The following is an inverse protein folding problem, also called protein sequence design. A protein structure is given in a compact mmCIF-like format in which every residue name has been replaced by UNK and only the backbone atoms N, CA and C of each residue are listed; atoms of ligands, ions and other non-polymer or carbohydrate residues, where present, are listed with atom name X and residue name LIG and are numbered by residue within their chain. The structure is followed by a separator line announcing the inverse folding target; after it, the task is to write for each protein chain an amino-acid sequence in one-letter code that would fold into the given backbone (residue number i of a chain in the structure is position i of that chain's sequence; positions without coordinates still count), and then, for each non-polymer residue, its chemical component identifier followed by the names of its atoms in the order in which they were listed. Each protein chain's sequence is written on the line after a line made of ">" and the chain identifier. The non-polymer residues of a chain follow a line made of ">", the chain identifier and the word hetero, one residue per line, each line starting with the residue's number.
data_IF_111307384415
#
_entry.id   IF_111307384415
#
_cell.length_a   1.000
_cell.length_b   1.000
_cell.length_c   1.000
_cell.angle_alpha   90.00
_cell.angle_beta   90.00
_cell.angle_gamma   90.00
#
_symmetry.space_group_name_H-M   'P 1'
#
loop_
_entity.id
_entity.type
_entity.pdbx_description
1 polymer ?
#
# COMPACT_ATOMS: atom_id res chain seq x y z
N UNK A 1 -1.44 32.69 -92.55
CA UNK A 1 -1.98 32.45 -91.18
C UNK A 1 -1.97 30.52 -90.87
N UNK A 2 -1.15 30.01 -91.45
CA UNK A 2 -0.93 28.16 -91.67
C UNK A 2 -0.10 27.64 -91.26
N UNK A 3 0.72 28.23 -91.21
CA UNK A 3 2.53 27.70 -90.70
C UNK A 3 2.92 27.68 -89.23
N UNK A 4 2.28 28.41 -88.51
CA UNK A 4 2.42 29.04 -86.91
C UNK A 4 1.43 28.18 -86.34
N UNK A 5 0.51 27.99 -86.52
CA UNK A 5 -0.12 27.39 -85.95
C UNK A 5 0.29 25.83 -85.64
N UNK A 6 0.19 25.03 -86.55
CA UNK A 6 1.29 23.86 -86.70
C UNK A 6 2.43 23.57 -86.26
N UNK A 7 2.87 24.68 -86.23
CA UNK A 7 4.33 24.10 -85.12
C UNK A 7 3.93 24.56 -83.63
N UNK A 8 2.91 25.17 -83.38
CA UNK A 8 2.50 25.52 -81.78
C UNK A 8 2.01 24.24 -81.18
N UNK A 9 1.26 23.35 -82.40
CA UNK A 9 0.58 22.28 -81.95
C UNK A 9 1.67 21.30 -82.22
N UNK A 10 2.76 21.43 -82.86
CA UNK A 10 4.06 20.28 -82.41
C UNK A 10 4.28 19.72 -80.60
N UNK A 11 4.74 21.78 -80.68
CA UNK A 11 5.59 21.73 -79.60
C UNK A 11 4.64 21.15 -78.07
N UNK A 12 3.54 21.51 -78.68
CA UNK A 12 2.40 21.11 -77.20
C UNK A 12 2.14 19.76 -76.91
N UNK A 13 2.51 18.80 -78.20
CA UNK A 13 2.49 17.69 -77.93
C UNK A 13 3.64 16.80 -77.79
N UNK A 14 5.14 17.70 -77.86
CA UNK A 14 6.43 17.03 -77.34
C UNK A 14 6.34 17.30 -76.26
N UNK A 15 5.95 18.49 -75.81
CA UNK A 15 5.85 18.87 -73.79
C UNK A 15 5.02 17.81 -73.03
N UNK A 16 4.07 17.07 -73.67
CA UNK A 16 3.11 16.64 -73.13
C UNK A 16 3.58 14.69 -73.08
N UNK A 17 4.41 14.41 -73.89
CA UNK A 17 5.25 13.10 -73.80
C UNK A 17 5.88 13.53 -73.34
N UNK A 18 7.13 14.13 -72.65
CA UNK A 18 8.01 14.27 -71.94
C UNK A 18 7.67 14.32 -70.22
N UNK A 19 6.80 14.86 -70.18
CA UNK A 19 5.84 15.01 -68.92
C UNK A 19 5.38 13.59 -68.58
N UNK A 20 4.39 12.63 -69.38
CA UNK A 20 4.04 11.66 -68.81
C UNK A 20 5.35 10.43 -68.65
N UNK A 21 6.36 10.86 -69.49
CA UNK A 21 7.72 9.67 -69.42
C UNK A 21 8.45 9.98 -68.12
N UNK A 22 8.09 11.21 -67.89
CA UNK A 22 9.03 11.58 -66.14
C UNK A 22 7.93 11.21 -65.39
N UNK A 23 6.47 11.42 -65.31
CA UNK A 23 6.16 10.61 -64.27
C UNK A 23 5.65 9.45 -64.30
N UNK A 24 6.17 8.28 -65.39
CA UNK A 24 6.25 7.20 -65.30
C UNK A 24 7.07 6.47 -64.63
N UNK A 25 9.14 7.38 -64.74
CA UNK A 25 9.93 6.70 -64.10
C UNK A 25 10.03 6.94 -62.87
N UNK A 26 9.43 7.99 -62.51
CA UNK A 26 9.11 8.79 -60.99
C UNK A 26 8.26 7.64 -59.93
N UNK A 27 7.32 7.28 -60.73
CA UNK A 27 6.12 6.43 -59.85
C UNK A 27 7.18 5.05 -60.08
N UNK A 28 7.82 4.73 -60.95
CA UNK A 28 8.50 3.36 -60.91
C UNK A 28 10.09 2.77 -59.97
N UNK A 29 10.40 4.47 -59.86
CA UNK A 29 11.57 4.45 -58.81
C UNK A 29 10.33 4.64 -57.38
N UNK A 30 9.56 5.02 -56.62
CA UNK A 30 8.93 4.93 -55.81
C UNK A 30 8.46 3.79 -55.55
N UNK A 31 8.19 2.93 -56.14
CA UNK A 31 7.13 1.75 -56.24
C UNK A 31 8.98 0.66 -55.96
N UNK A 32 10.04 0.82 -56.57
CA UNK A 32 10.90 0.17 -56.61
C UNK A 32 12.05 0.01 -55.39
N UNK A 33 11.47 1.57 -54.54
CA UNK A 33 12.21 2.13 -53.09
C UNK A 33 11.27 1.26 -51.83
N UNK A 34 9.92 0.53 -52.06
CA UNK A 34 9.12 -0.26 -51.16
C UNK A 34 9.28 -1.71 -51.14
N UNK A 35 9.96 -2.09 -52.50
CA UNK A 35 10.77 -3.69 -52.79
C UNK A 35 12.14 -4.21 -52.27
N UNK A 36 12.98 -3.00 -51.64
CA UNK A 36 14.16 -3.36 -51.42
C UNK A 36 13.86 -3.77 -50.11
N UNK A 37 13.54 -4.19 -49.11
CA UNK A 37 13.85 -4.06 -47.48
C UNK A 37 14.84 -5.25 -47.59
N UNK A 38 15.91 -5.13 -47.27
CA UNK A 38 16.97 -6.17 -47.42
C UNK A 38 16.68 -7.39 -46.36
N UNK A 39 16.78 -8.70 -46.32
CA UNK A 39 16.38 -9.53 -45.31
C UNK A 39 17.03 -9.34 -44.24
N UNK A 40 18.18 -8.49 -43.72
CA UNK A 40 18.66 -8.23 -43.04
C UNK A 40 17.94 -6.73 -42.08
N UNK A 41 16.93 -6.27 -43.00
CA UNK A 41 16.27 -5.20 -42.07
C UNK A 41 14.68 -5.56 -41.92
N UNK A 42 14.29 -6.46 -42.90
CA UNK A 42 12.97 -7.37 -42.18
C UNK A 42 13.27 -8.23 -41.17
N UNK A 43 14.67 -8.93 -40.61
CA UNK A 43 14.81 -9.69 -39.91
C UNK A 43 15.08 -8.89 -38.39
N UNK A 44 15.29 -7.71 -38.49
CA UNK A 44 15.56 -6.27 -37.49
C UNK A 44 14.21 -6.04 -37.40
N UNK A 45 13.66 -5.66 -38.50
CA UNK A 45 11.97 -5.38 -38.08
C UNK A 45 11.04 -6.49 -37.10
N UNK A 46 11.17 -7.65 -37.28
CA UNK A 46 10.96 -8.86 -36.84
C UNK A 46 11.55 -8.73 -35.50
N UNK A 47 12.87 -8.97 -34.79
CA UNK A 47 13.16 -8.40 -34.19
C UNK A 47 12.85 -7.34 -33.08
N UNK A 48 12.18 -6.13 -33.22
CA UNK A 48 12.34 -5.15 -32.29
C UNK A 48 10.50 -5.40 -32.58
N UNK A 49 9.74 -6.21 -33.24
CA UNK A 49 8.13 -6.48 -33.34
C UNK A 49 8.07 -7.55 -32.08
N UNK A 50 9.03 -8.49 -32.04
CA UNK A 50 9.15 -9.78 -30.82
C UNK A 50 9.59 -9.05 -29.65
N UNK A 51 10.52 -7.93 -29.32
CA UNK A 51 11.31 -7.09 -28.38
C UNK A 51 9.85 -6.35 -27.71
N UNK A 52 8.79 -5.66 -28.62
CA UNK A 52 7.65 -5.03 -27.96
C UNK A 52 7.00 -5.50 -27.67
N UNK A 53 6.45 -6.71 -28.25
CA UNK A 53 5.33 -7.73 -27.16
C UNK A 53 5.63 -8.44 -26.55
N UNK A 54 6.86 -8.32 -26.25
CA UNK A 54 7.98 -9.49 -25.11
C UNK A 54 7.74 -8.14 -23.65
N UNK A 55 7.85 -7.24 -23.94
CA UNK A 55 7.56 -6.20 -22.88
C UNK A 55 6.36 -5.74 -22.57
N UNK A 56 5.95 -5.69 -23.43
CA UNK A 56 4.00 -5.88 -23.51
C UNK A 56 3.46 -6.73 -22.49
N UNK A 57 4.21 -7.58 -22.27
CA UNK A 57 3.68 -9.35 -21.69
C UNK A 57 4.46 -8.86 -20.59
N UNK A 58 5.55 -8.26 -20.43
CA UNK A 58 6.21 -8.23 -18.69
C UNK A 58 5.48 -7.36 -18.31
N UNK A 59 5.18 -6.24 -19.17
CA UNK A 59 4.45 -4.98 -18.37
C UNK A 59 3.25 -5.75 -17.75
N UNK A 60 2.31 -6.65 -18.38
CA UNK A 60 1.10 -7.49 -18.30
C UNK A 60 1.24 -7.59 -16.61
N UNK A 61 2.37 -8.88 -16.36
CA UNK A 61 2.69 -9.58 -15.36
C UNK A 61 3.48 -8.65 -14.23
N UNK A 62 3.89 -7.60 -14.78
CA UNK A 62 4.98 -7.02 -13.55
C UNK A 62 3.32 -6.23 -12.84
N UNK A 63 2.37 -5.43 -13.24
CA UNK A 63 1.38 -5.24 -12.81
C UNK A 63 0.48 -6.12 -12.10
N UNK A 64 0.48 -7.43 -13.20
CA UNK A 64 -0.83 -8.78 -11.78
C UNK A 64 0.43 -9.15 -10.82
N UNK A 65 1.99 -9.16 -10.83
CA UNK A 65 2.53 -8.75 -9.65
C UNK A 65 1.89 -8.12 -8.51
N UNK A 66 2.13 -6.61 -9.03
CA UNK A 66 2.07 -5.66 -7.62
C UNK A 66 0.15 -5.95 -7.67
N UNK A 67 -0.42 -5.92 -8.02
CA UNK A 67 -2.39 -6.38 -7.70
C UNK A 67 -1.77 -7.24 -6.62
N UNK A 68 -1.11 -8.71 -6.34
CA UNK A 68 -0.92 -9.77 -5.62
C UNK A 68 -0.04 -9.51 -4.75
N UNK A 69 0.84 -8.69 -5.10
CA UNK A 69 1.52 -8.74 -3.24
C UNK A 69 1.05 -7.31 -2.89
N UNK A 70 0.52 -6.64 -3.70
CA UNK A 70 -0.56 -5.18 -2.66
C UNK A 70 -1.62 -6.21 -1.62
N UNK A 71 -2.41 -6.99 -2.69
CA UNK A 71 -3.50 -8.00 -1.61
C UNK A 71 -2.98 -8.67 -0.77
N UNK A 72 -1.56 -9.01 -0.42
CA UNK A 72 -0.91 -10.01 0.60
C UNK A 72 -0.65 -9.00 1.49
N UNK A 73 0.03 -7.51 0.69
CA UNK A 73 1.05 -6.70 2.13
C UNK A 73 -0.44 -6.28 2.96
N UNK A 74 -1.68 -5.95 2.20
CA UNK A 74 -3.63 -5.43 3.49
C UNK A 74 -3.06 -7.07 3.91
N UNK A 75 -3.32 -7.96 3.59
CA UNK A 75 -3.95 -9.11 4.37
C UNK A 75 -3.04 -9.35 5.41
N UNK A 76 -1.49 -9.37 4.88
CA UNK A 76 -0.70 -9.18 6.39
C UNK A 76 -0.88 -8.16 7.03
N UNK A 77 -0.84 -7.05 6.76
CA UNK A 77 -1.36 -5.76 7.66
C UNK A 77 -2.67 -6.23 8.29
N UNK A 78 -3.59 -6.45 8.05
CA UNK A 78 -4.94 -6.98 9.02
C UNK A 78 -4.51 -8.06 9.92
N UNK A 79 -4.20 -9.13 9.35
CA UNK A 79 -3.55 -10.00 10.43
C UNK A 79 -2.53 -9.86 11.65
N UNK A 80 -1.93 -8.85 11.43
CA UNK A 80 -0.85 -8.03 12.23
C UNK A 80 -1.78 -7.39 13.06
N UNK A 81 -2.29 -6.41 12.71
CA UNK A 81 -3.66 -6.00 13.66
C UNK A 81 -4.70 -6.69 14.39
N UNK A 82 -5.32 -7.80 14.05
CA UNK A 82 -5.35 -9.08 14.63
C UNK A 82 -5.12 -9.70 15.29
N UNK A 83 -3.67 -9.66 15.64
CA UNK A 83 -2.59 -10.59 16.85
C UNK A 83 -2.83 -9.43 17.73
N UNK A 84 -2.30 -8.14 17.25
CA UNK A 84 -2.15 -6.98 18.50
C UNK A 84 -3.27 -6.84 19.29
N UNK A 85 -4.87 -6.96 18.84
CA UNK A 85 -6.04 -6.91 19.87
C UNK A 85 -6.14 -8.46 19.83
N UNK A 86 -5.78 -8.98 19.93
CA UNK A 86 -5.59 -10.29 20.44
C UNK A 86 -5.20 -10.50 21.94
N UNK A 87 -4.15 -9.75 21.86
CA UNK A 87 -3.00 -9.79 22.77
C UNK A 87 -3.53 -8.85 23.95
N UNK A 88 -4.25 -8.03 23.45
CA UNK A 88 -5.04 -7.15 24.06
C UNK A 88 -6.45 -7.39 24.81
N UNK A 89 -7.00 -7.87 24.37
CA UNK A 89 -7.91 -8.54 24.85
C UNK A 89 -7.78 -9.80 25.65
N UNK A 90 -6.36 -10.77 25.55
CA UNK A 90 -6.61 -11.56 26.40
C UNK A 90 -6.01 -11.05 27.93
N UNK A 91 -5.21 -9.97 27.54
CA UNK A 91 -4.61 -9.00 28.61
C UNK A 91 -5.73 -8.91 29.53
N UNK A 92 -6.82 -7.77 28.86
CA UNK A 92 -7.97 -7.64 29.56
C UNK A 92 -8.66 -8.51 30.36
N UNK A 93 -8.75 -9.80 29.59
CA UNK A 93 -9.67 -11.35 30.05
C UNK A 93 -8.78 -11.79 31.37
N UNK A 94 -7.83 -11.67 31.10
CA UNK A 94 -7.08 -11.75 32.20
C UNK A 94 -6.48 -11.36 33.80
N UNK A 95 -7.07 -9.81 33.52
CA UNK A 95 -7.39 -8.46 34.82
C UNK A 95 -8.83 -9.05 34.80
N UNK A 96 -9.78 -8.88 34.14
CA UNK A 96 -11.29 -9.47 34.41
C UNK A 96 -11.09 -10.52 35.47
N UNK A 97 -10.76 -11.26 34.98
CA UNK A 97 -10.81 -12.81 35.81
C UNK A 97 -9.86 -12.89 36.82
N UNK A 98 -8.76 -12.23 37.40
CA UNK A 98 -8.40 -11.84 38.47
C UNK A 98 -9.29 -11.01 39.64
N UNK A 99 -9.68 -9.74 39.01
CA UNK A 99 -10.76 -8.77 39.92
C UNK A 99 -12.15 -9.63 39.98
N UNK A 100 -12.50 -10.72 39.14
CA UNK A 100 -13.64 -11.48 39.49
C UNK A 100 -12.99 -12.75 40.72
N UNK A 101 -11.99 -13.45 40.61
CA UNK A 101 -11.65 -14.33 41.64
C UNK A 101 -11.41 -13.08 43.33
N UNK A 102 -11.12 -11.92 43.13
CA UNK A 102 -10.66 -11.35 44.63
C UNK A 102 -12.06 -11.04 44.63
N UNK A 103 -13.06 -10.17 44.39
CA UNK A 103 -14.05 -10.75 44.10
C UNK A 103 -15.02 -11.46 44.83
N UNK A 104 -14.97 -12.59 44.30
CA UNK A 104 -15.31 -13.77 45.00
C UNK A 104 -15.05 -14.12 46.25
N UNK A 105 -13.81 -14.19 46.38
CA UNK A 105 -12.77 -14.53 47.43
C UNK A 105 -13.05 -13.90 48.80
N UNK A 106 -13.44 -12.23 48.72
CA UNK A 106 -13.74 -11.53 49.79
C UNK A 106 -15.39 -11.50 50.12
N UNK A 107 -16.03 -11.49 48.84
CA UNK A 107 -17.97 -12.49 49.19
C UNK A 107 -17.40 -13.91 50.08
N UNK A 108 -16.97 -14.62 49.63
CA UNK A 108 -16.94 -15.79 50.22
C UNK A 108 -15.88 -15.62 51.83
N UNK A 109 -15.21 -15.08 52.59
CA UNK A 109 -14.82 -14.14 53.69
C UNK A 109 -16.16 -14.09 54.37
N UNK A 110 -17.01 -12.69 53.68
CA UNK A 110 -18.22 -12.09 54.44
C UNK A 110 -18.92 -13.56 55.01
N UNK A 111 -19.52 -14.42 53.82
CA UNK A 111 -20.30 -15.39 53.92
C UNK A 111 -19.87 -16.29 55.12
N UNK A 112 -18.49 -16.82 55.48
CA UNK A 112 -17.76 -17.43 56.28
C UNK A 112 -17.92 -16.90 57.36
N UNK A 113 -17.80 -15.35 57.48
CA UNK A 113 -17.65 -14.47 58.40
C UNK A 113 -19.30 -14.38 59.33
N UNK A 114 -20.37 -14.24 58.29
CA UNK A 114 -21.27 -13.76 58.84
C UNK A 114 -22.23 -15.83 59.40
N UNK A 115 -21.58 -16.60 58.75
CA UNK A 115 -21.84 -18.02 59.51
C UNK A 115 -21.07 -18.33 60.65
N UNK A 116 -19.94 -18.05 60.88
CA UNK A 116 -19.48 -18.41 62.35
C UNK A 116 -20.52 -17.46 63.26
N UNK A 117 -20.52 -16.24 63.43
CA UNK A 117 -21.17 -15.42 64.18
C UNK A 117 -22.53 -15.49 64.67
N UNK A 118 -23.26 -16.58 63.56
CA UNK A 118 -24.88 -16.76 63.90
C UNK A 118 -25.61 -15.99 63.42
N UNK A 119 -25.00 -14.71 62.52
CA UNK A 119 -25.86 -13.71 62.22
C UNK A 119 -26.52 -12.84 62.93
N UNK A 120 -25.92 -11.97 63.02
CA UNK A 120 -26.85 -10.64 63.79
C UNK A 120 -28.63 -10.55 63.46
N UNK A 121 -29.60 -10.56 64.42
CA UNK A 121 -30.36 -11.06 64.09
C UNK A 121 -31.12 -9.14 64.26
N UNK A 122 -31.92 -8.61 63.39
CA UNK A 122 -33.04 -7.52 63.72
C UNK A 122 -33.43 -7.17 65.45
N UNK A 123 -33.84 -8.51 65.83
CA UNK A 123 -34.06 -8.77 66.91
C UNK A 123 -33.18 -8.14 68.40
N UNK A 124 -32.00 -9.18 67.83
CA UNK A 124 -30.84 -9.13 68.67
C UNK A 124 -30.17 -7.61 68.76
N UNK A 125 -30.33 -7.04 68.33
CA UNK A 125 -30.23 -5.56 68.09
C UNK A 125 -31.37 -4.28 68.80
N UNK A 126 -32.53 -4.51 68.68
CA UNK A 126 -33.55 -4.23 69.51
C UNK A 126 -33.26 -4.78 70.67
N UNK A 127 -33.41 -5.92 71.24
CA UNK A 127 -33.42 -6.24 72.41
C UNK A 127 -31.59 -5.93 73.19
N UNK A 128 -30.55 -5.92 72.74
CA UNK A 128 -29.26 -5.75 72.77
C UNK A 128 -29.39 -3.56 73.51
N UNK A 129 -30.49 -3.24 72.62
CA UNK A 129 -30.01 -1.61 72.68
C UNK A 129 -30.46 -0.68 74.13
N UNK A 130 -29.71 0.34 74.49
CA UNK A 130 -29.85 0.60 75.83
C UNK A 130 -31.20 2.13 75.87
N UNK A 131 -31.20 2.70 74.48
CA UNK A 131 -32.18 3.34 74.26
C UNK A 131 -32.69 3.33 72.77
N UNK A 132 -33.36 3.94 72.10
CA UNK A 132 -33.85 4.28 70.54
C UNK A 132 -33.02 5.56 70.11
N UNK A 133 -31.81 5.56 70.09
CA UNK A 133 -30.97 6.56 69.80
C UNK A 133 -29.94 5.72 69.24
N UNK A 134 -29.73 4.33 70.19
CA UNK A 134 -28.71 3.57 69.81
C UNK A 134 -29.25 2.36 68.58
N UNK A 135 -30.86 2.18 68.88
CA UNK A 135 -31.51 1.20 67.64
C UNK A 135 -31.28 1.77 66.51
N UNK A 136 -31.60 3.16 66.50
CA UNK A 136 -31.84 4.22 65.07
C UNK A 136 -30.12 3.88 64.65
N UNK A 137 -28.95 4.22 65.27
CA UNK A 137 -27.70 4.36 64.91
C UNK A 137 -27.64 2.74 64.46
N UNK A 138 -27.64 1.70 65.22
CA UNK A 138 -27.50 0.27 64.84
C UNK A 138 -28.26 -0.21 63.28
N UNK A 139 -29.80 0.29 63.09
CA UNK A 139 -30.32 0.11 61.78
C UNK A 139 -29.89 0.78 60.71
N UNK A 140 -29.22 2.04 60.75
CA UNK A 140 -28.78 2.85 59.83
C UNK A 140 -27.36 2.08 59.32
N UNK A 141 -26.11 1.64 60.40
CA UNK A 141 -25.42 0.40 60.35
C UNK A 141 -25.70 -0.90 59.50
N UNK A 142 -26.82 -1.36 60.01
CA UNK A 142 -27.15 -2.44 59.47
C UNK A 142 -28.10 -2.19 57.57
N UNK A 143 -27.96 -0.56 57.58
CA UNK A 143 -28.53 -0.71 55.85
C UNK A 143 -27.51 -0.58 55.34
N UNK A 144 -26.06 0.30 55.63
CA UNK A 144 -25.05 0.45 54.89
C UNK A 144 -24.63 -0.64 55.03
N UNK A 145 -24.30 -1.60 55.59
CA UNK A 145 -23.73 -2.99 55.51
C UNK A 145 -24.55 -3.61 54.38
N UNK A 146 -25.97 -3.69 54.31
CA UNK A 146 -26.70 -4.52 53.57
C UNK A 146 -26.98 -3.99 51.89
N UNK A 147 -26.55 -2.80 51.92
CA UNK A 147 -26.14 -1.90 50.67
C UNK A 147 -24.69 -2.11 49.98
N UNK A 148 -23.99 -2.32 51.04
CA UNK A 148 -22.20 -2.97 50.49
C UNK A 148 -22.13 -4.10 49.68
N UNK A 149 -23.16 -5.22 51.00
CA UNK A 149 -23.11 -6.44 50.03
C UNK A 149 -24.03 -6.59 49.20
N UNK A 150 -25.20 -5.79 48.38
CA UNK A 150 -26.16 -6.43 47.51
C UNK A 150 -24.81 -5.26 46.55
N UNK A 151 -24.21 -4.26 46.32
CA UNK A 151 -22.80 -4.00 45.36
C UNK A 151 -21.96 -4.71 45.23
N UNK A 152 -21.60 -5.26 46.21
CA UNK A 152 -20.73 -6.43 45.96
C UNK A 152 -21.04 -7.77 44.74
N UNK A 153 -22.22 -8.12 45.73
CA UNK A 153 -23.39 -9.28 44.38
C UNK A 153 -23.43 -8.41 42.82
N UNK A 154 -23.73 -7.29 43.09
CA UNK A 154 -23.86 -6.94 41.52
C UNK A 154 -22.56 -6.49 40.95
N UNK A 155 -21.63 -6.08 41.22
CA UNK A 155 -20.27 -5.92 41.09
C UNK A 155 -19.87 -7.67 40.49
N UNK A 156 -19.72 -8.74 41.24
CA UNK A 156 -19.36 -10.06 40.83
C UNK A 156 -20.02 -10.31 39.61
N UNK A 157 -21.88 -9.98 39.74
CA UNK A 157 -22.67 -10.81 38.35
C UNK A 157 -21.79 -9.66 37.23
N UNK A 158 -21.95 -8.43 36.85
CA UNK A 158 -21.14 -7.54 36.22
C UNK A 158 -19.54 -7.95 35.71
N UNK A 159 -18.70 -8.25 36.60
CA UNK A 159 -17.36 -8.58 36.49
C UNK A 159 -17.55 -10.20 35.90
N UNK A 160 -18.55 -11.10 36.20
CA UNK A 160 -18.58 -12.66 35.54
C UNK A 160 -19.03 -12.45 33.86
N UNK A 161 -20.21 -11.03 34.02
CA UNK A 161 -20.43 -10.87 32.03
C UNK A 161 -19.35 -10.02 31.46
N UNK A 162 -18.35 -9.43 31.95
CA UNK A 162 -17.49 -9.09 31.39
C UNK A 162 -16.52 -10.64 30.84
N UNK A 163 -15.79 -11.07 32.26
CA UNK A 163 -15.37 -11.94 31.53
C UNK A 163 -15.62 -12.99 30.37
N UNK A 164 -17.00 -13.28 30.41
CA UNK A 164 -17.78 -13.98 29.59
C UNK A 164 -17.70 -12.85 28.35
N UNK A 165 -17.97 -12.11 27.99
CA UNK A 165 -17.93 -10.74 26.62
C UNK A 165 -16.32 -10.94 26.04
N UNK A 166 -15.53 -10.95 27.27
CA UNK A 166 -13.99 -11.30 26.71
C UNK A 166 -13.52 -12.43 26.36
N UNK A 167 -13.57 -13.20 26.80
CA UNK A 167 -13.61 -14.38 26.29
C UNK A 167 -13.89 -14.90 24.97
N UNK A 168 -15.51 -14.61 24.68
CA UNK A 168 -15.98 -14.64 23.37
C UNK A 168 -15.06 -13.83 22.67
N UNK A 169 -14.67 -12.80 22.93
CA UNK A 169 -14.51 -11.84 21.75
C UNK A 169 -12.91 -12.87 21.51
N UNK A 170 -12.18 -13.19 22.25
CA UNK A 170 -11.13 -13.47 22.69
C UNK A 170 -10.83 -15.18 21.60
N UNK A 171 -12.21 -15.80 21.44
CA UNK A 171 -12.28 -16.95 20.65
C UNK A 171 -12.56 -16.40 19.08
N UNK A 172 -13.15 -15.26 19.26
CA UNK A 172 -13.92 -14.60 17.84
C UNK A 172 -12.40 -14.40 17.21
N UNK A 173 -11.50 -13.45 17.76
CA UNK A 173 -10.17 -12.99 17.21
C UNK A 173 -9.20 -13.94 17.14
N UNK A 174 -8.99 -15.21 17.51
CA UNK A 174 -8.45 -16.65 17.50
C UNK A 174 -9.32 -16.70 16.06
N UNK A 175 -10.16 -16.87 15.77
CA UNK A 175 -11.00 -17.80 14.56
C UNK A 175 -10.32 -16.93 13.40
N UNK A 176 -10.84 -15.76 13.10
CA UNK A 176 -10.68 -14.64 12.16
C UNK A 176 -8.86 -14.34 12.25
N UNK A 177 -8.20 -14.64 12.85
CA UNK A 177 -6.25 -14.56 12.44
C UNK A 177 -6.70 -15.84 11.86
N UNK A 178 -7.11 -16.99 12.27
CA UNK A 178 -6.97 -18.70 11.59
C UNK A 178 -7.48 -17.96 10.32
N UNK A 179 -8.55 -17.65 10.15
CA UNK A 179 -8.68 -17.19 8.95
C UNK A 179 -7.94 -16.69 7.60
N UNK A 180 -7.46 -15.62 8.25
CA UNK A 180 -6.58 -14.67 7.41
C UNK A 180 -5.47 -15.41 7.51
N UNK A 181 -4.44 -15.57 8.44
CA UNK A 181 -3.39 -17.03 8.04
C UNK A 181 -3.44 -17.65 6.80
N UNK A 182 -4.92 -18.38 6.70
CA UNK A 182 -5.06 -19.17 5.73
C UNK A 182 -5.03 -18.43 4.28
N UNK A 183 -5.78 -17.32 4.24
CA UNK A 183 -5.97 -16.30 3.24
C UNK A 183 -4.87 -15.88 2.54
N UNK A 184 -3.66 -15.08 3.49
CA UNK A 184 -2.12 -15.09 3.68
C UNK A 184 -1.63 -15.93 2.32
N UNK A 185 -1.55 -17.31 3.21
CA UNK A 185 -1.04 -18.21 2.47
C UNK A 185 -1.32 -18.51 0.63
N UNK A 186 -2.39 -17.93 0.82
CA UNK A 186 -3.00 -18.30 -0.56
C UNK A 186 -2.85 -17.00 -1.13
N UNK A 187 -2.78 -15.88 -1.52
CA UNK A 187 -2.03 -14.83 -1.81
C UNK A 187 -0.36 -14.69 -1.94
N UNK A 188 0.06 -15.09 -0.69
CA UNK A 188 1.46 -15.54 -1.08
C UNK A 188 2.07 -16.22 -2.46
N UNK A 189 1.21 -17.71 -2.15
CA UNK A 189 1.03 -18.67 -3.82
C UNK A 189 0.86 -17.63 -4.71
N UNK A 190 -0.51 -17.02 -4.98
CA UNK A 190 -0.49 -16.26 -6.33
C UNK A 190 0.75 -15.67 -5.92
N UNK A 191 1.25 -14.90 -5.26
CA UNK A 191 2.46 -14.09 -5.73
C UNK A 191 3.51 -14.31 -6.20
N UNK A 192 3.97 -15.55 -5.80
CA UNK A 192 5.07 -16.76 -5.70
C UNK A 192 4.90 -16.67 -7.41
N UNK A 193 3.03 -17.42 -7.84
CA UNK A 193 3.01 -17.69 -9.29
C UNK A 193 3.14 -16.70 -10.03
N UNK A 194 2.87 -15.86 -9.96
CA UNK A 194 2.97 -14.49 -10.54
C UNK A 194 4.54 -14.12 -11.21
N UNK A 195 5.42 -14.32 -9.95
CA UNK A 195 6.80 -14.04 -10.10
C UNK A 195 7.29 -15.60 -11.27
N UNK A 196 7.14 -16.53 -10.76
CA UNK A 196 7.52 -17.72 -11.50
C UNK A 196 7.16 -17.66 -13.15
N UNK A 197 6.02 -17.41 -13.40
CA UNK A 197 5.58 -17.23 -14.73
C UNK A 197 6.19 -15.93 -15.05
N UNK A 198 6.62 -14.83 -14.75
CA UNK A 198 7.58 -13.94 -15.15
C UNK A 198 9.20 -14.10 -15.69
N UNK A 199 9.43 -14.77 -14.52
CA UNK A 199 10.92 -15.24 -14.69
C UNK A 199 11.07 -16.26 -15.92
N UNK A 200 9.46 -17.62 -15.94
CA UNK A 200 9.79 -18.35 -17.11
C UNK A 200 9.95 -17.72 -18.64
N UNK A 201 8.45 -16.57 -18.48
CA UNK A 201 8.73 -15.70 -19.74
C UNK A 201 9.98 -15.11 -20.09
N UNK A 202 10.81 -14.57 -19.61
CA UNK A 202 11.92 -13.83 -19.35
C UNK A 202 12.86 -14.74 -19.39
N UNK A 203 13.31 -15.69 -19.35
CA UNK A 203 13.89 -17.38 -19.43
C UNK A 203 14.09 -17.86 -20.99
N UNK A 204 12.40 -17.93 -21.63
CA UNK A 204 12.35 -18.38 -22.79
C UNK A 204 12.57 -17.24 -24.29
N UNK A 205 13.13 -16.02 -24.03
CA UNK A 205 13.55 -15.49 -24.88
C UNK A 205 14.36 -15.19 -25.35
N UNK A 206 14.24 -14.94 -26.38
CA UNK A 206 15.68 -15.11 -27.34
C UNK A 206 16.59 -14.05 -27.55
N UNK A 207 18.28 -14.66 -27.50
CA UNK A 207 19.12 -14.01 -26.73
C UNK A 207 19.73 -12.70 -27.26
N UNK A 208 19.03 -12.10 -28.66
CA UNK A 208 18.45 -10.84 -29.45
C UNK A 208 17.84 -9.80 -28.79
N UNK A 209 16.14 -10.64 -28.29
CA UNK A 209 15.14 -9.85 -27.99
C UNK A 209 15.51 -9.92 -26.35
N UNK A 210 16.14 -10.53 -25.50
CA UNK A 210 16.58 -10.21 -24.26
C UNK A 210 17.68 -8.62 -24.51
N UNK A 211 18.80 -9.15 -25.09
CA UNK A 211 19.46 -7.80 -25.27
C UNK A 211 19.01 -6.78 -26.18
N UNK A 212 18.30 -6.34 -26.67
CA UNK A 212 17.01 -5.32 -27.41
C UNK A 212 16.41 -4.79 -25.52
N UNK A 213 15.85 -5.70 -25.32
CA UNK A 213 15.45 -5.04 -23.61
C UNK A 213 16.31 -4.37 -22.70
N UNK A 214 17.47 -5.33 -22.65
CA UNK A 214 18.23 -4.67 -21.49
C UNK A 214 18.76 -3.61 -21.99
N UNK A 215 19.09 -3.27 -23.08
CA UNK A 215 19.83 -2.18 -23.67
C UNK A 215 18.47 -1.07 -23.26
N UNK A 216 17.05 -1.31 -23.75
CA UNK A 216 16.13 -0.64 -23.21
C UNK A 216 15.85 -0.18 -21.98
N UNK A 217 16.11 -0.88 -20.65
CA UNK A 217 16.06 -0.79 -19.60
C UNK A 217 17.33 -0.08 -18.82
N UNK A 218 18.66 -0.36 -19.62
CA UNK A 218 19.55 0.70 -19.47
C UNK A 218 19.40 1.84 -19.54
N UNK A 219 19.06 2.64 -20.84
CA UNK A 219 18.69 3.41 -21.54
C UNK A 219 17.23 4.16 -20.43
N UNK A 220 16.45 3.49 -19.48
CA UNK A 220 15.49 3.80 -18.77
C UNK A 220 16.05 4.46 -17.35
N UNK A 221 16.75 3.81 -17.28
CA UNK A 221 17.48 3.83 -16.01
C UNK A 221 19.00 5.16 -16.21
N UNK A 222 19.09 5.07 -17.22
CA UNK A 222 20.17 6.16 -17.35
C UNK A 222 19.31 7.95 -17.34
N UNK A 223 17.67 7.44 -18.12
CA UNK A 223 16.93 8.36 -17.81
C UNK A 223 16.70 8.94 -16.74
N UNK A 224 16.29 8.14 -16.16
CA UNK A 224 16.00 8.28 -14.22
C UNK A 224 17.11 8.80 -13.83
N UNK A 225 18.56 8.21 -13.94
CA UNK A 225 19.50 8.77 -12.50
C UNK A 225 19.71 10.46 -13.19
N UNK A 226 19.61 10.90 -14.61
CA UNK A 226 19.21 12.33 -15.16
C UNK A 226 18.69 13.04 -14.60
N UNK A 227 17.22 12.50 -14.18
CA UNK A 227 16.13 13.17 -13.49
C UNK A 227 16.47 13.07 -11.96
N UNK A 228 17.31 12.27 -11.55
CA UNK A 228 17.55 12.42 -9.89
C UNK A 228 18.62 13.15 -9.78
N UNK A 229 19.37 12.74 -10.96
CA UNK A 229 20.68 14.18 -10.83
C UNK A 229 19.85 15.70 -11.00
N UNK A 230 19.05 15.79 -11.90
CA UNK A 230 18.70 17.33 -11.62
C UNK A 230 17.27 17.44 -11.00
N UNK A 231 16.67 16.71 -10.46
CA UNK A 231 15.49 16.81 -9.33
C UNK A 231 16.96 16.99 -7.80
N UNK A 232 17.73 16.34 -7.75
CA UNK A 232 18.80 16.49 -6.11
C UNK A 232 19.78 18.13 -6.51
N UNK A 233 19.78 18.51 -7.93
CA UNK A 233 20.59 19.74 -7.88
C UNK A 233 19.56 21.21 -7.94
N UNK A 234 17.80 20.47 -8.04
CA UNK A 234 16.89 21.64 -7.67
C UNK A 234 16.34 21.77 -6.57
N UNK A 235 16.84 20.44 -5.52
CA UNK A 235 15.92 20.28 -3.96
C UNK A 235 16.39 21.88 -3.56
N UNK A 236 16.98 22.71 -3.67
CA UNK A 236 17.11 24.14 -3.19
C UNK A 236 16.17 25.01 -3.58
N UNK A 237 15.42 24.67 -4.67
CA UNK A 237 14.66 25.44 -5.22
C UNK A 237 12.75 24.97 -5.32
N UNK A 238 13.23 23.32 -4.53
CA UNK A 238 11.55 22.87 -3.80
C UNK A 238 11.24 23.63 -3.15
N UNK A 239 9.74 24.21 -3.66
CA UNK A 239 8.89 25.29 -2.56
C UNK A 239 8.40 24.21 -1.62
N UNK A 240 8.81 23.92 -0.59
CA UNK A 240 8.57 22.83 0.57
C UNK A 240 8.87 23.49 1.87
N UNK A 241 7.95 22.89 2.71
CA UNK A 241 8.28 23.15 4.58
C UNK A 241 9.48 22.55 4.26
N UNK A 242 10.27 22.52 5.42
CA UNK A 242 11.49 22.09 6.02
C UNK A 242 11.23 20.79 6.30
N UNK A 243 10.25 20.25 6.66
CA UNK A 243 9.81 18.85 7.07
C UNK A 243 9.79 17.60 5.88
N UNK A 244 8.94 18.69 4.62
CA UNK A 244 9.05 18.14 3.15
C UNK A 244 10.28 17.98 2.60
N UNK A 245 10.97 19.03 2.52
CA UNK A 245 12.56 19.08 1.86
C UNK A 245 12.93 17.95 2.78
N UNK A 246 13.38 17.72 4.19
CA UNK A 246 13.83 16.69 4.74
C UNK A 246 13.17 15.06 4.31
N UNK A 247 12.16 14.94 4.10
CA UNK A 247 11.62 13.63 3.59
C UNK A 247 12.08 13.46 2.34
N UNK A 248 12.38 14.11 1.40
CA UNK A 248 12.78 13.85 -0.03
C UNK A 248 14.08 13.75 0.00
N UNK A 249 14.93 14.48 0.82
CA UNK A 249 16.43 14.24 0.87
C UNK A 249 16.74 12.76 1.73
N UNK A 250 15.86 12.49 2.35
CA UNK A 250 15.88 10.99 2.93
C UNK A 250 15.75 10.00 2.26
N UNK A 251 14.59 10.31 1.51
CA UNK A 251 14.22 9.33 0.24
C UNK A 251 15.15 9.12 -0.78
N UNK A 252 15.85 10.20 -0.84
CA UNK A 252 16.82 10.14 -2.11
C UNK A 252 17.92 9.08 -1.82
N UNK A 253 18.28 9.19 -0.65
CA UNK A 253 19.53 7.99 0.18
C UNK A 253 19.14 6.81 -0.39
N UNK A 254 18.17 6.44 -1.09
CA UNK A 254 17.59 5.27 -0.96
C UNK A 254 17.36 4.47 -2.54
N UNK A 255 17.80 6.13 -3.74
CA UNK A 255 17.99 5.35 -5.10
C UNK A 255 18.56 4.45 -5.32
N UNK A 256 18.79 3.30 -6.13
CA UNK A 256 19.42 2.22 -6.56
C UNK A 256 19.19 1.20 -5.80
N UNK A 257 18.91 1.42 -4.61
CA UNK A 257 18.02 0.22 -3.84
C UNK A 257 16.94 -0.63 -4.77
N UNK A 258 17.69 -2.19 -4.58
CA UNK A 258 16.64 -3.44 -5.23
C UNK A 258 15.09 -3.13 -4.63
N UNK A 259 14.06 -3.44 -6.07
CA UNK A 259 12.70 -3.65 -5.39
C UNK A 259 12.92 -5.57 -4.86
N UNK A 260 12.25 -5.46 -3.39
CA UNK A 260 12.06 -6.59 -3.01
C UNK A 260 10.31 -7.16 -2.53
N UNK A 261 10.16 -7.70 -2.78
CA UNK A 261 8.70 -8.23 -2.53
C UNK A 261 8.49 -8.26 -0.77
N UNK A 262 7.89 -7.45 -0.54
CA UNK A 262 6.75 -7.00 0.80
C UNK A 262 8.42 -6.54 1.77
N UNK A 263 8.99 -6.15 0.87
CA UNK A 263 10.72 -5.32 1.23
C UNK A 263 10.12 -3.88 1.81
N UNK A 264 10.82 -3.66 2.79
CA UNK A 264 10.55 -2.30 3.88
C UNK A 264 12.01 -1.79 4.46
N UNK A 265 12.93 -2.15 4.16
CA UNK A 265 13.96 -1.96 4.74
C UNK A 265 15.43 -1.71 3.44
N UNK A 266 16.58 -0.92 3.76
CA UNK A 266 17.31 -0.78 3.00
C UNK A 266 18.29 -1.81 2.52
N UNK A 267 18.24 -2.78 4.09
CA UNK A 267 19.00 -4.00 3.56
C UNK A 267 18.42 -5.18 3.10
N UNK A 268 17.54 -5.40 3.04
CA UNK A 268 16.05 -6.04 2.64
C UNK A 268 15.30 -5.48 0.94
N UNK A 269 15.83 -4.81 0.85
CA UNK A 269 14.98 -3.97 -0.52
C UNK A 269 13.52 -3.50 -0.18
N UNK A 270 12.96 -2.60 -0.95
CA UNK A 270 11.65 -2.10 -0.85
C UNK A 270 10.71 -2.48 -1.78
N UNK A 271 9.00 -2.51 -1.57
CA UNK A 271 8.06 -2.79 -2.63
C UNK A 271 8.11 -1.30 -2.50
N UNK A 272 6.81 -0.72 -3.38
CA UNK A 272 6.27 0.86 -3.01
C UNK A 272 5.60 1.49 -2.22
N UNK A 273 5.05 0.36 -0.54
CA UNK A 273 4.24 0.85 -0.20
C UNK A 273 5.50 0.97 1.70
N UNK A 274 6.54 -0.45 1.34
CA UNK A 274 7.19 -0.34 2.35
C UNK A 274 8.18 0.39 2.21
N UNK A 275 8.83 1.46 0.89
CA UNK A 275 9.52 2.63 1.05
C UNK A 275 8.46 3.82 1.44
N UNK A 276 7.35 3.81 1.27
CA UNK A 276 6.58 4.79 2.17
C UNK A 276 6.56 4.82 3.76
N UNK A 277 6.04 3.72 3.43
CA UNK A 277 6.07 3.28 5.54
C UNK A 277 7.68 3.15 6.30
N UNK A 278 8.89 2.90 5.08
CA UNK A 278 10.18 3.38 5.75
C UNK A 278 10.05 4.98 6.20
N UNK A 279 9.97 5.58 5.29
CA UNK A 279 10.67 7.02 5.10
C UNK A 279 9.92 7.45 6.09
N UNK A 280 8.07 7.53 6.27
CA UNK A 280 7.67 8.36 6.60
C UNK A 280 7.25 8.61 8.22
N UNK A 281 7.67 6.91 8.38
CA UNK A 281 7.97 6.64 10.03
C UNK A 281 9.15 7.45 10.50
N UNK A 282 10.06 7.56 9.99
CA UNK A 282 11.19 8.67 10.50
C UNK A 282 10.34 10.16 10.72
N UNK A 283 9.55 10.61 9.95
CA UNK A 283 8.96 11.63 9.85
C UNK A 283 7.69 11.94 10.71
N UNK A 284 7.18 10.73 11.79
CA UNK A 284 6.44 10.82 12.86
C UNK A 284 5.22 10.45 12.22
N UNK A 285 4.84 9.47 10.79
CA UNK A 285 3.79 9.17 10.31
C UNK A 285 3.93 7.74 10.55
N UNK A 286 3.11 7.03 11.56
CA UNK A 286 2.93 5.37 11.10
C UNK A 286 2.13 5.09 9.73
N UNK A 287 2.59 3.99 9.02
CA UNK A 287 1.98 3.65 7.88
C UNK A 287 1.61 1.86 8.31
N UNK A 288 0.62 1.12 7.74
CA UNK A 288 0.73 -0.23 7.28
C UNK A 288 1.59 -0.55 6.49
N UNK A 289 1.88 -1.67 6.12
CA UNK A 289 2.47 -1.71 4.52
C UNK A 289 1.16 -2.41 3.90
N UNK A 290 0.70 -1.66 2.66
CA UNK A 290 0.22 -1.68 1.77
C UNK A 290 -0.40 -0.13 1.21
N UNK A 291 -0.30 -0.31 -0.07
CA UNK A 291 -0.63 1.36 -0.54
C UNK A 291 -2.23 1.89 -0.41
N UNK A 292 -3.43 0.89 -0.43
CA UNK A 292 -4.63 1.18 -0.29
C UNK A 292 -5.06 1.15 0.87
N UNK A 293 -4.41 0.77 2.06
CA UNK A 293 -4.53 1.04 3.39
C UNK A 293 -3.87 2.83 3.42
N UNK A 294 -2.41 2.98 3.02
CA UNK A 294 -2.05 4.30 3.20
C UNK A 294 -2.54 5.50 2.40
N UNK A 295 -3.61 4.68 1.57
CA UNK A 295 -4.39 6.24 0.69
C UNK A 295 -5.69 6.17 1.32
N UNK A 296 -6.30 5.45 2.45
CA UNK A 296 -7.28 5.64 3.02
C UNK A 296 -6.55 6.61 4.53
N UNK A 297 -5.82 6.53 4.44
CA UNK A 297 -5.16 7.45 6.01
C UNK A 297 -4.78 8.80 5.14
N UNK A 298 -4.53 9.45 4.30
CA UNK A 298 -4.24 10.42 3.90
C UNK A 298 -5.60 11.71 3.76
N UNK A 299 -5.16 12.94 3.51
CA UNK A 299 -6.30 13.82 3.26
C UNK A 299 -5.97 14.00 1.54
N UNK A 300 -6.96 13.30 0.70
CA UNK A 300 -6.79 13.81 -0.76
C UNK A 300 -6.37 15.22 -0.95
N UNK A 301 -5.62 15.19 -1.96
CA UNK A 301 -5.13 16.58 -2.43
C UNK A 301 -5.57 16.75 -4.21
N UNK A 302 -5.81 17.69 -4.59
CA UNK A 302 -6.33 18.04 -6.01
C UNK A 302 -4.48 17.97 -7.13
N UNK A 303 -4.57 17.18 -7.63
CA UNK A 303 -3.22 17.17 -8.58
C UNK A 303 -2.06 18.29 -8.92
N UNK A 304 -3.57 19.55 -8.98
CA UNK A 304 -2.59 21.04 -9.37
C UNK A 304 -2.55 21.87 -8.10
N UNK A 305 -2.55 20.80 -7.03
CA UNK A 305 -1.77 21.43 -5.88
C UNK A 305 -0.94 20.83 -4.97
N UNK A 306 -0.49 19.26 -5.17
CA UNK A 306 0.24 19.07 -4.53
C UNK A 306 1.55 19.35 -4.28
N UNK A 307 1.93 18.97 -3.43
CA UNK A 307 3.48 19.28 -2.91
C UNK A 307 4.12 18.83 -3.01
N UNK A 308 5.80 18.79 -2.43
CA UNK A 308 6.49 17.66 -2.08
C UNK A 308 6.29 17.14 -0.93
N UNK A 309 6.66 15.92 -0.97
CA UNK A 309 6.10 14.61 -0.23
C UNK A 309 4.75 14.28 0.06
N UNK A 310 4.00 14.88 -1.09
CA UNK A 310 2.66 14.24 -1.33
C UNK A 310 2.90 13.15 -1.86
N UNK A 311 1.82 11.72 -1.48
CA UNK A 311 1.98 10.57 -1.86
C UNK A 311 0.98 10.81 -3.30
N UNK A 312 1.66 9.69 -4.35
CA UNK A 312 0.33 9.78 -5.26
C UNK A 312 0.41 8.20 -5.46
N UNK A 313 -1.01 8.00 -5.95
CA UNK A 313 -1.56 6.68 -5.68
C UNK A 313 -1.86 6.03 -7.28
N UNK A 314 -1.90 5.19 -7.79
CA UNK A 314 -2.63 3.89 -8.74
C UNK A 314 -3.13 3.20 -8.57
N UNK A 315 -4.56 3.00 -9.38
CA UNK A 315 -5.14 1.64 -9.48
C UNK A 315 -6.54 2.54 -8.70
N UNK A 316 -7.84 2.29 -8.46
CA UNK A 316 -8.84 2.73 -8.59
C UNK A 316 -9.44 2.77 -6.67
N UNK A 317 -10.33 3.56 -6.96
CA UNK A 317 -10.44 4.15 -4.88
C UNK A 317 -10.90 2.66 -4.36
N UNK A 318 -11.50 1.77 -4.77
CA UNK A 318 -11.53 0.70 -3.96
C UNK A 318 -10.24 0.14 -3.65
N UNK A 319 -9.28 0.02 -4.91
CA UNK A 319 -8.33 -0.69 -4.70
C UNK A 319 -6.65 -0.03 -5.78
N UNK A 320 -5.57 0.39 -4.75
CA UNK A 320 -4.36 0.75 -4.95
C UNK A 320 -3.31 0.37 -5.03
N UNK A 321 -3.18 -0.28 -6.28
CA UNK A 321 -1.93 -1.40 -6.11
C UNK A 321 -0.21 -0.93 -6.44
N UNK A 322 -0.37 0.61 -6.31
CA UNK A 322 1.37 1.40 -6.44
C UNK A 322 1.02 2.82 -5.59
N UNK A 323 2.05 2.84 -5.24
CA UNK A 323 2.31 4.10 -4.24
C UNK A 323 3.81 4.94 -4.76
N UNK A 324 3.56 6.02 -4.86
CA UNK A 324 5.40 6.87 -4.74
C UNK A 324 5.13 8.48 -4.27
N UNK A 325 6.00 8.63 -3.95
CA UNK A 325 6.55 9.94 -3.31
C UNK A 325 6.65 11.13 -4.35
N UNK A 326 5.85 11.96 -4.39
CA UNK A 326 5.93 13.38 -5.38
C UNK A 326 7.17 14.09 -4.44
N UNK A 327 7.96 14.28 -5.18
CA UNK A 327 9.17 15.68 -5.26
C UNK A 327 8.99 17.02 -5.60
N UNK A 328 7.86 17.14 -6.55
CA UNK A 328 7.53 18.84 -7.31
C UNK A 328 8.03 18.27 -9.03
N UNK A 329 7.45 19.48 -9.80
CA UNK A 329 7.75 19.34 -11.08
C UNK A 329 7.43 17.94 -11.69
N UNK A 330 6.35 17.81 -11.60
CA UNK A 330 5.45 16.61 -11.92
C UNK A 330 6.74 15.24 -11.58
N UNK A 331 7.47 14.96 -10.77
CA UNK A 331 8.41 14.07 -10.61
C UNK A 331 8.02 13.28 -9.55
N UNK A 332 8.25 11.73 -9.15
CA UNK A 332 8.14 11.37 -7.74
C UNK A 332 8.79 10.26 -7.65
N UNK A 333 9.52 9.68 -6.62
CA UNK A 333 10.06 8.88 -5.79
C UNK A 333 9.13 7.50 -5.96
N UNK A 334 9.50 5.76 -6.47
CA UNK A 334 8.85 5.04 -6.61
C UNK A 334 9.61 3.84 -6.19
N UNK A 335 9.62 2.70 -5.72
CA UNK A 335 10.14 1.47 -5.85
C UNK A 335 9.02 0.60 -6.89
N UNK A 336 9.51 0.29 -8.13
CA UNK A 336 8.22 -0.10 -9.16
C UNK A 336 7.78 -1.35 -9.17
N UNK A 337 8.52 -2.45 -9.43
CA UNK A 337 8.58 -3.71 -9.67
C UNK A 337 9.64 -4.43 -9.56
N UNK A 338 9.25 -6.14 -9.35
CA UNK A 338 10.64 -6.92 -9.46
C UNK A 338 11.54 -6.67 -10.84
N UNK A 339 12.98 -6.64 -10.24
CA UNK A 339 13.87 -6.69 -11.28
C UNK A 339 14.77 -5.27 -11.38
N UNK A 340 13.74 -4.57 -10.81
CA UNK A 340 14.02 -2.97 -10.84
C UNK A 340 14.63 -2.02 -9.20
N UNK A 341 14.68 -0.84 -9.25
CA UNK A 341 15.30 -0.47 -7.94
C UNK A 341 14.23 1.02 -7.64
N UNK A 342 14.61 0.88 -6.84
CA UNK A 342 14.33 2.49 -6.27
C UNK A 342 14.67 3.32 -7.22
N UNK A 343 13.62 4.41 -7.39
CA UNK A 343 13.99 5.84 -9.03
C UNK A 343 13.12 7.09 -8.52
N UNK A 344 13.72 7.93 -9.23
CA UNK A 344 12.70 8.87 -9.71
C UNK A 344 11.94 8.64 -10.96
N UNK A 345 10.95 9.05 -11.70
CA UNK A 345 10.24 8.83 -12.77
C UNK A 345 8.99 9.74 -12.81
N UNK A 346 8.72 10.35 -13.74
CA UNK A 346 7.48 11.29 -14.31
C UNK A 346 6.55 10.97 -13.85
N UNK A 347 5.67 11.41 -13.37
CA UNK A 347 4.16 11.28 -13.06
C UNK A 347 2.96 11.20 -14.35
N UNK A 348 3.57 12.12 -15.45
CA UNK A 348 3.19 12.07 -16.69
C UNK A 348 2.70 10.77 -17.15
N UNK A 349 1.31 10.97 -17.76
CA UNK A 349 1.10 9.41 -18.64
C UNK A 349 1.22 8.00 -17.97
N UNK A 350 1.38 8.21 -16.23
CA UNK A 350 1.40 7.25 -15.54
C UNK A 350 0.00 6.61 -15.06
N UNK A 351 -1.18 6.96 -15.18
CA UNK A 351 -1.98 6.80 -14.67
C UNK A 351 -2.24 7.22 -13.34
N UNK A 352 -1.82 7.74 -12.59
CA UNK A 352 -2.28 8.64 -10.88
C UNK A 352 -3.62 8.89 -10.68
N UNK A 353 -4.77 8.20 -9.70
CA UNK A 353 -5.96 8.85 -9.76
C UNK A 353 -5.91 9.31 -7.74
N UNK A 354 -5.34 9.12 -7.58
CA UNK A 354 -5.19 9.70 -6.29
C UNK A 354 -3.74 10.64 -5.62
N UNK A 355 -4.34 11.93 -5.14
CA UNK A 355 -3.04 12.21 -4.61
C UNK A 355 -3.20 12.34 -3.01
N UNK A 356 -2.07 12.03 -1.78
CA UNK A 356 -2.31 12.54 -0.60
C UNK A 356 -1.60 13.10 0.04
N UNK A 357 -2.17 13.90 0.98
CA UNK A 357 -1.21 14.51 2.16
C UNK A 357 -1.62 14.15 3.55
N UNK A 358 0.09 13.95 4.12
CA UNK A 358 -0.01 13.93 5.83
C UNK A 358 0.68 14.23 6.59
N UNK A 359 0.60 14.81 7.79
CA UNK A 359 1.16 15.68 8.68
C UNK A 359 2.41 14.57 9.41
N UNK A 360 3.22 15.22 8.35
CA UNK A 360 4.37 14.72 8.44
C UNK A 360 5.45 16.01 9.64
N UNK A 361 6.70 15.57 10.25
CA UNK A 361 7.09 16.63 11.39
C UNK A 361 8.81 16.01 10.95
N UNK A 362 9.72 17.16 11.51
CA UNK A 362 10.53 16.82 11.21
C UNK A 362 11.20 15.71 12.34
N UNK A 363 12.45 14.49 11.85
CA UNK A 363 12.77 13.91 13.05
C UNK A 363 13.58 14.15 14.10
#
# INVERSE_FOLDING_TARGET
>A
MTRERAQASARRAAAAGAFACALGAVLLTLLSAAALATPAAQDLQSLRDQAKQARAEVARLDLASQIAIEKYNVSRSELDALNVRLIETRRDLSRAQLQLDVARSVLGQRMADIYKSGGVSVLDVVLGARDFTEIDTQIDYFRQISLADEGTVTGIEALTQSVGKLADQVEKDRAAALTREMDLREKRADVEDQLAERRALLADLDARVKELIERQARLDAAASQRLADAAGVDIGSINGSAAQIALIKETMKYLGIPYAWAGATPSGGFDCSGLVLYVYAKFGVGFPHGATMQAYMGTPVPFDKMEPADLVFFGDPSFYHHVGIYIGNGLFIEAPHTGDVVKVSQLAGRGSTLACRYPIRLP
#
